data_IF_091463123792
#
_entry.id   IF_091463123792
#
_cell.length_a   1.000
_cell.length_b   1.000
_cell.length_c   1.000
_cell.angle_alpha   90.00
_cell.angle_beta   90.00
_cell.angle_gamma   90.00
#
_symmetry.space_group_name_H-M   'P 1'
#
loop_
_entity.id
_entity.type
_entity.pdbx_description
1 polymer ?
#
# COMPACT_ATOMS: atom_id res chain seq x y z
N UNK A 1 -20.67 0.24 -51.76
CA UNK A 1 -19.50 -0.11 -50.48
C UNK A 1 -18.69 1.14 -49.68
N UNK A 2 -18.33 1.99 -49.89
CA UNK A 2 -18.00 3.74 -49.44
C UNK A 2 -19.26 4.09 -48.20
N UNK A 3 -20.12 4.04 -49.16
CA UNK A 3 -21.21 4.78 -48.58
C UNK A 3 -22.03 4.43 -47.48
N UNK A 4 -22.20 3.04 -47.11
CA UNK A 4 -22.67 2.07 -46.67
C UNK A 4 -21.68 1.95 -44.94
N UNK A 5 -19.98 2.08 -45.81
CA UNK A 5 -19.43 1.77 -44.26
C UNK A 5 -19.64 3.59 -43.45
N UNK A 6 -20.14 4.30 -43.96
CA UNK A 6 -19.60 6.07 -43.49
C UNK A 6 -20.81 6.05 -43.02
N UNK A 7 -22.05 5.20 -43.20
CA UNK A 7 -23.56 5.62 -42.79
C UNK A 7 -23.56 4.59 -41.69
N UNK A 8 -23.01 3.29 -41.16
CA UNK A 8 -22.62 2.52 -40.63
C UNK A 8 -22.00 3.12 -39.07
N UNK A 9 -21.18 3.85 -39.57
CA UNK A 9 -19.67 4.16 -38.53
C UNK A 9 -20.46 5.57 -37.96
N UNK A 10 -21.46 6.47 -38.83
CA UNK A 10 -21.99 7.58 -38.24
C UNK A 10 -23.20 7.25 -37.08
N UNK A 11 -23.80 6.10 -37.45
CA UNK A 11 -24.81 5.04 -36.85
C UNK A 11 -24.26 4.86 -35.78
N UNK A 12 -23.31 3.98 -35.47
CA UNK A 12 -22.63 3.79 -34.55
C UNK A 12 -21.92 4.63 -33.58
N UNK A 13 -21.57 6.10 -33.89
CA UNK A 13 -20.97 7.17 -33.17
C UNK A 13 -22.06 7.75 -32.57
N UNK A 14 -22.92 7.86 -33.22
CA UNK A 14 -24.47 8.52 -32.16
C UNK A 14 -24.85 8.02 -31.30
N UNK A 15 -24.80 6.72 -31.42
CA UNK A 15 -25.27 5.66 -30.28
C UNK A 15 -23.96 5.19 -29.28
N UNK A 16 -22.76 5.15 -29.15
CA UNK A 16 -22.03 5.46 -28.62
C UNK A 16 -21.23 6.59 -28.24
N UNK A 17 -21.63 7.66 -28.37
CA UNK A 17 -21.45 8.96 -28.09
C UNK A 17 -22.33 9.21 -26.76
N UNK A 18 -22.85 8.66 -26.18
CA UNK A 18 -23.47 8.49 -24.87
C UNK A 18 -23.03 7.87 -23.86
N UNK A 19 -22.15 7.13 -24.52
CA UNK A 19 -21.03 5.94 -23.41
C UNK A 19 -20.14 6.37 -23.10
N UNK A 20 -19.08 7.16 -22.08
CA UNK A 20 -17.71 7.27 -21.91
C UNK A 20 -17.34 6.21 -21.61
N UNK A 21 -17.54 4.71 -21.71
CA UNK A 21 -16.64 3.69 -21.49
C UNK A 21 -15.93 3.35 -22.56
N UNK A 22 -16.18 3.80 -23.47
CA UNK A 22 -15.61 3.73 -25.12
C UNK A 22 -15.08 4.66 -25.76
N UNK A 23 -13.35 5.14 -26.68
CA UNK A 23 -13.00 6.25 -27.21
C UNK A 23 -13.53 5.54 -28.86
N UNK A 24 -14.20 6.72 -29.58
CA UNK A 24 -14.12 6.47 -30.92
C UNK A 24 -12.92 6.72 -31.62
N UNK A 25 -12.21 7.02 -31.52
CA UNK A 25 -10.59 7.40 -31.64
C UNK A 25 -9.91 6.04 -31.36
N UNK A 26 -8.68 5.60 -31.90
CA UNK A 26 -8.22 4.70 -31.96
C UNK A 26 -6.95 4.59 -30.81
N UNK A 27 -6.51 3.45 -30.40
CA UNK A 27 -5.55 3.26 -29.18
C UNK A 27 -4.47 4.39 -29.32
N UNK A 28 -4.01 5.44 -30.17
CA UNK A 28 -3.12 6.09 -30.12
C UNK A 28 -4.16 7.77 -29.76
N UNK A 29 -5.06 7.40 -30.05
CA UNK A 29 -6.18 9.07 -29.94
C UNK A 29 -6.88 8.87 -28.59
N UNK A 30 -7.10 7.76 -28.00
CA UNK A 30 -7.84 7.88 -26.96
C UNK A 30 -7.61 8.91 -25.51
N UNK A 31 -6.69 9.23 -25.62
CA UNK A 31 -6.38 10.34 -24.89
C UNK A 31 -7.00 11.46 -25.17
N UNK A 32 -6.98 11.76 -26.06
CA UNK A 32 -7.54 13.16 -27.11
C UNK A 32 -8.97 13.40 -26.73
N UNK A 33 -9.64 12.14 -26.70
CA UNK A 33 -11.30 12.32 -26.41
C UNK A 33 -11.35 12.46 -25.29
N UNK A 34 -12.18 13.52 -24.65
CA UNK A 34 -12.16 14.76 -22.82
C UNK A 34 -13.02 13.75 -22.54
N UNK A 35 -13.47 13.13 -23.27
CA UNK A 35 -15.09 12.09 -22.83
C UNK A 35 -14.41 11.01 -22.03
N UNK A 36 -13.55 10.21 -22.57
CA UNK A 36 -13.28 9.00 -22.01
C UNK A 36 -11.57 9.37 -21.32
N UNK A 37 -10.72 10.36 -21.83
CA UNK A 37 -9.97 10.90 -20.70
C UNK A 37 -10.82 11.17 -19.46
N UNK A 38 -12.09 11.52 -19.76
CA UNK A 38 -12.47 12.20 -18.01
C UNK A 38 -12.89 11.04 -17.20
N UNK A 39 -13.39 9.74 -17.34
CA UNK A 39 -13.66 8.80 -17.48
C UNK A 39 -12.81 7.77 -16.80
N UNK A 40 -11.91 7.57 -17.81
CA UNK A 40 -10.18 6.77 -17.39
C UNK A 40 -10.10 7.54 -15.48
N UNK A 41 -9.60 9.04 -15.62
CA UNK A 41 -9.28 9.59 -14.65
C UNK A 41 -10.14 9.38 -13.59
N UNK A 42 -11.50 9.27 -13.64
CA UNK A 42 -12.02 8.97 -12.45
C UNK A 42 -12.25 7.65 -11.91
N UNK A 43 -12.13 6.62 -12.93
CA UNK A 43 -11.22 5.47 -12.18
C UNK A 43 -10.50 4.89 -11.68
N UNK A 44 -9.17 5.66 -11.79
CA UNK A 44 -8.14 6.10 -11.47
C UNK A 44 -8.53 6.32 -9.67
N UNK A 45 -9.02 7.88 -9.71
CA UNK A 45 -9.78 8.60 -8.36
C UNK A 45 -10.42 7.65 -7.56
N UNK A 46 -11.30 6.69 -8.13
CA UNK A 46 -11.96 5.84 -7.10
C UNK A 46 -11.61 4.83 -6.98
N UNK A 47 -10.53 4.03 -7.65
CA UNK A 47 -9.78 2.83 -7.23
C UNK A 47 -8.65 3.00 -6.08
N UNK A 48 -7.77 4.69 -6.15
CA UNK A 48 -7.41 4.94 -5.00
C UNK A 48 -7.85 5.22 -3.62
N UNK A 49 -8.89 5.59 -3.96
CA UNK A 49 -9.80 6.31 -3.02
C UNK A 49 -10.77 5.15 -2.08
N UNK A 50 -11.49 4.43 -3.06
CA UNK A 50 -11.66 3.48 -2.63
C UNK A 50 -11.68 2.15 -2.66
N UNK A 51 -10.27 1.49 -2.28
CA UNK A 51 -9.96 0.24 -2.84
C UNK A 51 -10.36 -0.20 -1.73
N UNK A 52 -11.25 -1.81 -1.74
CA UNK A 52 -11.97 -2.23 -0.64
C UNK A 52 -10.65 -3.51 0.20
N UNK A 53 -9.81 -3.77 -0.38
CA UNK A 53 -8.99 -4.40 0.54
C UNK A 53 -8.13 -3.65 1.63
N UNK A 54 -8.20 -1.86 0.84
CA UNK A 54 -7.28 -0.81 1.96
C UNK A 54 -8.18 -0.52 3.53
N UNK A 55 -9.55 -0.55 3.23
CA UNK A 55 -10.83 -0.42 3.67
C UNK A 55 -10.94 -1.45 4.55
N UNK A 56 -10.93 -2.66 3.89
CA UNK A 56 -11.23 -3.57 5.21
C UNK A 56 -10.44 -4.14 6.39
N UNK A 57 -8.98 -3.65 5.79
CA UNK A 57 -7.79 -3.97 6.25
C UNK A 57 -7.73 -2.98 7.53
N UNK A 58 -8.16 -1.38 6.60
CA UNK A 58 -8.07 -0.64 8.30
C UNK A 58 -9.68 -0.96 9.55
N UNK A 59 -10.56 -1.26 8.48
CA UNK A 59 -11.50 -1.71 9.59
C UNK A 59 -10.86 -2.84 10.77
N UNK A 60 -10.63 -4.03 10.18
CA UNK A 60 -9.74 -5.04 10.92
C UNK A 60 -8.32 -4.34 12.15
N UNK A 61 -8.01 -3.61 11.80
CA UNK A 61 -6.98 -2.61 12.69
C UNK A 61 -7.81 -1.73 13.51
N UNK A 62 -9.13 -1.32 13.14
CA UNK A 62 -9.38 -0.38 13.83
C UNK A 62 -10.22 -1.26 14.79
N UNK A 63 -11.18 -2.47 14.37
CA UNK A 63 -11.00 -3.36 15.23
C UNK A 63 -10.16 -3.80 16.40
N UNK A 64 -9.46 -4.33 16.01
CA UNK A 64 -7.99 -4.69 17.05
C UNK A 64 -7.52 -3.52 17.81
N UNK A 65 -7.47 -2.29 17.77
CA UNK A 65 -7.14 -1.31 18.40
C UNK A 65 -7.97 -1.15 19.91
N UNK A 66 -9.74 -0.92 19.38
CA UNK A 66 -10.46 -1.12 20.19
C UNK A 66 -10.40 -2.24 21.42
N UNK A 67 -10.17 -3.82 20.75
CA UNK A 67 -9.77 -4.71 21.58
C UNK A 67 -8.55 -3.99 22.55
N UNK A 68 -7.44 -3.56 21.85
CA UNK A 68 -6.14 -3.23 22.62
C UNK A 68 -6.76 -2.33 24.00
N UNK A 69 -7.21 -1.44 23.30
CA UNK A 69 -7.58 -0.23 24.59
C UNK A 69 -8.54 -1.03 25.69
N UNK A 70 -9.74 -1.88 25.31
CA UNK A 70 -10.25 -2.48 26.20
C UNK A 70 -9.78 -3.46 27.35
N UNK A 71 -8.42 -4.28 26.51
CA UNK A 71 -7.72 -4.93 27.38
C UNK A 71 -6.53 -4.48 28.39
N UNK A 72 -6.34 -3.07 27.97
CA UNK A 72 -5.26 -2.22 28.17
C UNK A 72 -6.32 -1.59 29.71
N UNK A 73 -7.31 -1.08 29.45
CA UNK A 73 -8.23 -0.95 30.97
C UNK A 73 -8.42 -2.13 31.89
N UNK A 74 -8.90 -3.26 31.46
CA UNK A 74 -8.85 -4.50 31.93
C UNK A 74 -7.70 -4.84 32.68
N UNK A 75 -6.58 -4.45 32.42
CA UNK A 75 -5.58 -4.86 32.84
C UNK A 75 -4.83 -3.48 34.03
N UNK A 76 -5.40 -2.19 33.43
CA UNK A 76 -5.72 -1.06 34.66
C UNK A 76 -5.98 -1.05 35.80
N UNK A 77 -7.76 -2.19 35.84
CA UNK A 77 -8.06 -2.56 37.20
C UNK A 77 -7.65 -3.88 37.64
N UNK A 78 -6.28 -4.86 37.39
CA UNK A 78 -5.84 -5.68 37.75
C UNK A 78 -6.08 -6.93 37.60
N UNK A 79 -7.54 -6.95 36.66
CA UNK A 79 -8.16 -8.30 36.93
C UNK A 79 -7.43 -9.36 35.55
N UNK A 80 -6.30 -8.93 34.73
CA UNK A 80 -6.14 -10.30 34.01
C UNK A 80 -4.34 -10.08 33.81
N UNK A 81 -3.67 -9.73 34.47
CA UNK A 81 -1.88 -9.05 34.57
C UNK A 81 -1.03 -10.60 33.93
N UNK A 82 -1.17 -11.77 34.42
CA UNK A 82 -0.39 -12.51 33.98
C UNK A 82 -0.75 -13.49 33.14
N UNK A 83 -2.19 -13.76 32.54
CA UNK A 83 -2.61 -14.38 31.57
C UNK A 83 -2.42 -13.37 30.42
N UNK A 84 -2.59 -12.06 30.42
CA UNK A 84 -1.81 -11.29 29.06
C UNK A 84 -0.37 -11.79 28.15
N UNK A 85 0.43 -11.64 29.46
CA UNK A 85 1.67 -11.31 28.97
C UNK A 85 1.70 -13.01 27.65
N UNK A 86 1.51 -13.95 28.58
CA UNK A 86 1.79 -15.39 27.91
C UNK A 86 0.82 -15.31 26.97
N UNK A 87 -0.10 -14.78 26.73
CA UNK A 87 -0.85 -14.90 25.35
C UNK A 87 -0.39 -13.91 24.09
N UNK A 88 0.08 -12.89 24.63
CA UNK A 88 0.76 -12.06 23.88
C UNK A 88 2.10 -12.47 23.43
N UNK A 89 3.32 -13.57 23.95
CA UNK A 89 4.27 -14.25 23.96
C UNK A 89 3.63 -15.29 22.41
N UNK A 90 3.05 -16.13 23.28
CA UNK A 90 2.01 -17.13 22.01
C UNK A 90 2.14 -16.38 20.93
N UNK A 91 1.46 -14.79 20.79
CA UNK A 91 0.66 -14.35 19.24
C UNK A 91 2.33 -14.02 18.63
N UNK A 92 2.91 -13.81 19.08
CA UNK A 92 3.99 -13.30 18.23
C UNK A 92 4.75 -14.45 17.58
N UNK A 93 4.71 -15.80 18.64
CA UNK A 93 4.97 -16.95 17.63
C UNK A 93 4.91 -17.55 16.63
N UNK A 94 3.52 -17.48 16.65
CA UNK A 94 2.49 -17.82 15.68
C UNK A 94 2.63 -16.64 14.41
N UNK A 95 2.84 -15.43 14.86
CA UNK A 95 3.04 -14.54 13.53
C UNK A 95 4.43 -14.39 12.74
N UNK A 96 5.73 -15.38 13.67
CA UNK A 96 6.47 -15.45 13.13
C UNK A 96 6.70 -16.62 12.49
N UNK A 97 6.13 -17.76 12.76
CA UNK A 97 5.82 -18.73 11.95
C UNK A 97 4.80 -18.66 10.78
N UNK A 98 4.11 -17.99 10.66
CA UNK A 98 3.03 -17.36 9.85
C UNK A 98 3.76 -17.11 8.60
N UNK A 99 4.51 -15.46 9.28
CA UNK A 99 5.64 -14.76 8.28
C UNK A 99 6.68 -15.95 7.54
N UNK A 100 7.26 -16.84 8.47
CA UNK A 100 8.20 -17.77 8.01
C UNK A 100 8.04 -18.92 6.63
N UNK A 101 6.34 -19.26 7.05
CA UNK A 101 5.61 -19.76 5.98
C UNK A 101 5.56 -19.52 4.74
N UNK A 102 4.90 -18.34 5.25
CA UNK A 102 4.73 -17.17 3.71
C UNK A 102 5.53 -16.89 2.73
N UNK A 103 6.94 -16.84 3.63
CA UNK A 103 8.21 -16.46 2.65
C UNK A 103 8.52 -17.70 2.17
N UNK A 104 8.79 -18.95 2.95
CA UNK A 104 9.05 -20.32 2.27
C UNK A 104 8.15 -20.53 0.99
N UNK A 105 7.13 -20.15 0.56
CA UNK A 105 6.08 -20.30 -0.17
C UNK A 105 5.63 -19.27 -1.05
N UNK A 106 6.50 -17.85 -0.96
CA UNK A 106 6.14 -16.97 -1.78
C UNK A 106 7.91 -16.79 -2.08
N UNK A 107 8.58 -16.80 -2.82
CA UNK A 107 10.34 -16.58 -2.82
C UNK A 107 10.64 -15.28 -3.18
N UNK A 108 9.96 -14.80 -4.18
CA UNK A 108 9.88 -13.32 -4.83
C UNK A 108 9.63 -12.43 -3.42
N UNK A 109 8.71 -12.33 -2.72
CA UNK A 109 9.19 -11.62 -1.76
C UNK A 109 9.99 -11.37 -0.65
N UNK A 110 10.66 -12.55 -0.59
CA UNK A 110 12.24 -12.58 0.12
C UNK A 110 13.08 -11.77 -0.55
N UNK A 111 12.81 -11.25 -1.62
CA UNK A 111 14.27 -10.16 -2.14
C UNK A 111 13.41 -8.99 -1.77
N UNK A 112 12.28 -8.42 -2.05
CA UNK A 112 11.79 -7.41 -2.05
C UNK A 112 11.91 -6.65 -0.56
N UNK A 113 12.00 -7.98 0.63
CA UNK A 113 12.10 -7.41 1.64
C UNK A 113 13.56 -7.38 1.82
N UNK A 114 14.30 -8.39 1.85
CA UNK A 114 15.50 -7.77 1.96
C UNK A 114 16.36 -6.72 1.43
N UNK A 115 15.79 -6.14 0.15
CA UNK A 115 15.68 -4.92 -0.07
C UNK A 115 15.70 -3.72 0.62
N UNK A 116 14.13 -4.22 1.29
CA UNK A 116 13.71 -2.60 1.90
C UNK A 116 14.25 -2.42 3.31
N UNK A 117 14.77 -4.01 3.93
CA UNK A 117 15.35 -3.60 4.90
C UNK A 117 17.10 -2.99 5.07
N UNK A 118 17.51 -3.35 4.12
CA UNK A 118 18.75 -2.92 3.77
C UNK A 118 18.78 -1.39 3.35
N UNK A 119 17.24 -0.99 2.76
CA UNK A 119 17.14 0.56 2.34
C UNK A 119 17.24 1.42 4.01
N UNK A 120 16.06 0.61 5.15
CA UNK A 120 15.86 1.50 5.77
C UNK A 120 17.10 1.86 7.14
N UNK A 121 17.96 0.35 6.80
CA UNK A 121 19.18 0.76 7.88
C UNK A 121 20.08 1.50 7.04
N UNK A 122 20.45 1.64 5.73
CA UNK A 122 20.71 3.01 5.05
C UNK A 122 20.35 4.33 5.46
N UNK A 123 18.99 4.57 5.22
CA UNK A 123 18.42 5.57 5.73
C UNK A 123 18.87 6.07 7.31
N UNK A 124 18.72 4.97 8.14
CA UNK A 124 18.97 4.97 9.82
C UNK A 124 20.53 5.61 9.82
N UNK A 125 21.46 5.20 8.96
CA UNK A 125 22.49 5.63 9.43
C UNK A 125 22.75 6.58 8.99
N UNK A 126 22.29 7.31 7.77
CA UNK A 126 22.48 8.66 7.30
C UNK A 126 21.78 9.72 8.21
N UNK A 127 20.61 9.49 8.80
CA UNK A 127 19.79 10.20 9.91
C UNK A 127 21.10 10.23 11.07
N UNK A 128 21.43 8.96 11.75
CA UNK A 128 22.38 9.05 12.65
C UNK A 128 23.41 9.81 12.29
N UNK A 129 24.10 9.55 11.32
CA UNK A 129 25.28 10.35 10.24
C UNK A 129 24.84 12.21 10.74
N UNK A 130 23.63 12.57 10.68
CA UNK A 130 23.18 14.04 10.26
C UNK A 130 23.03 14.75 11.77
N UNK A 131 22.23 13.55 12.86
CA UNK A 131 22.23 13.95 14.36
C UNK A 131 23.82 14.26 14.66
N UNK A 132 24.49 13.49 14.45
CA UNK A 132 26.21 13.31 14.56
C UNK A 132 26.77 14.47 14.48
N UNK A 133 26.38 14.92 13.07
CA UNK A 133 27.14 16.39 12.55
C UNK A 133 26.39 17.98 13.33
N UNK A 134 25.17 17.35 13.40
CA UNK A 134 24.35 18.36 14.28
C UNK A 134 24.64 18.65 15.48
N UNK A 135 25.11 17.75 16.60
CA UNK A 135 25.75 17.81 18.15
C UNK A 135 27.12 18.03 17.43
N UNK A 136 27.99 18.33 16.48
CA UNK A 136 28.83 19.00 17.08
C UNK A 136 30.37 17.71 17.55
N UNK A 137 29.67 16.44 17.30
CA UNK A 137 30.48 15.61 17.72
C UNK A 137 31.37 14.94 16.78
N UNK A 138 31.04 15.25 15.25
CA UNK A 138 32.02 14.79 14.18
C UNK A 138 33.83 14.98 14.75
N UNK A 139 34.51 15.14 15.86
CA UNK A 139 35.76 15.45 16.08
C UNK A 139 36.30 14.59 17.13
N UNK A 140 36.65 13.25 17.00
CA UNK A 140 37.69 12.21 17.94
C UNK A 140 37.49 11.49 17.72
N UNK A 141 37.60 10.51 16.85
CA UNK A 141 38.16 9.16 16.67
C UNK A 141 40.07 9.31 16.22
N UNK A 142 41.14 9.03 17.04
CA UNK A 142 42.15 9.30 16.57
C UNK A 142 42.45 7.81 15.31
N UNK A 143 42.58 7.92 14.11
CA UNK A 143 43.44 6.55 14.03
C UNK A 143 44.55 6.29 14.08
N UNK A 144 44.85 5.19 15.20
CA UNK A 144 45.88 4.33 15.44
C UNK A 144 46.46 3.58 14.81
N UNK A 145 47.14 3.73 14.15
CA UNK A 145 48.64 3.23 13.43
C UNK A 145 48.19 1.90 12.52
#
# INVERSE_FOLDING_TARGET
>A
MCLTRIVKAFICSIIFFARFDYSPYGRGLEMYDSSYASYVSFFHIEKNQRHPVLNVFIDIIRQRLIDIRKLKYKLSIGKIHHTYEQDKLSQIRRFRWALAYTLIKNEQLKRYRKHRLCLNKTTQSKTLEKIFDKIGLSQTLPRQY
#
